data_IF_359079379191
#
_entry.id   IF_359079379191
#
_cell.length_a   1.000
_cell.length_b   1.000
_cell.length_c   1.000
_cell.angle_alpha   90.00
_cell.angle_beta   90.00
_cell.angle_gamma   90.00
#
_symmetry.space_group_name_H-M   'P 1'
#
loop_
_entity.id
_entity.type
_entity.pdbx_description
1 polymer ?
#
# COMPACT_ATOMS: atom_id res chain seq x y z
N UNK A 1 -20.05 -17.57 29.77
CA UNK A 1 -21.02 -16.85 28.69
C UNK A 1 -20.18 -17.69 27.53
N UNK A 2 -21.50 -18.04 27.29
CA UNK A 2 -21.18 -18.88 25.91
C UNK A 2 -21.22 -18.55 24.76
N UNK A 3 -20.38 -18.74 23.69
CA UNK A 3 -19.83 -18.35 22.80
C UNK A 3 -21.30 -18.29 21.71
N UNK A 4 -21.57 -16.73 21.81
CA UNK A 4 -23.23 -16.15 20.70
C UNK A 4 -22.50 -16.05 19.59
N UNK A 5 -22.92 -16.90 18.47
CA UNK A 5 -22.69 -16.78 16.93
C UNK A 5 -23.12 -15.55 16.02
N UNK A 6 -22.65 -14.86 16.03
CA UNK A 6 -22.75 -13.26 15.62
C UNK A 6 -23.66 -13.42 14.51
N UNK A 7 -24.74 -12.79 14.32
CA UNK A 7 -25.70 -13.06 13.04
C UNK A 7 -25.01 -12.54 11.69
N UNK A 8 -23.97 -11.41 12.14
CA UNK A 8 -23.37 -10.65 11.20
C UNK A 8 -22.04 -11.11 10.81
N UNK A 9 -22.40 -12.19 9.40
CA UNK A 9 -21.27 -12.74 8.85
C UNK A 9 -20.79 -11.96 7.08
N UNK A 10 -19.36 -12.24 6.81
CA UNK A 10 -18.80 -11.49 5.75
C UNK A 10 -18.67 -12.38 5.03
N UNK A 11 -19.24 -12.08 3.52
CA UNK A 11 -18.55 -13.39 2.80
C UNK A 11 -17.38 -12.32 1.88
N UNK A 12 -16.43 -13.43 1.45
CA UNK A 12 -15.40 -12.89 0.88
C UNK A 12 -15.16 -13.89 -0.50
N UNK A 13 -14.99 -12.82 -1.40
CA UNK A 13 -14.79 -13.27 -3.14
C UNK A 13 -13.14 -12.65 -3.25
N UNK A 14 -12.13 -13.99 -3.78
CA UNK A 14 -10.83 -13.77 -4.84
C UNK A 14 -11.49 -13.36 -6.61
N UNK A 15 -11.01 -12.29 -6.42
CA UNK A 15 -11.80 -12.62 -8.03
C UNK A 15 -10.50 -11.93 -8.98
N UNK A 16 -10.65 -12.11 -10.27
CA UNK A 16 -9.56 -12.25 -11.23
C UNK A 16 -10.29 -10.79 -12.31
N UNK A 17 -10.58 -9.70 -12.01
CA UNK A 17 -10.94 -8.85 -12.43
C UNK A 17 -10.19 -8.50 -13.83
N UNK A 18 -11.02 -8.29 -15.01
CA UNK A 18 -9.91 -8.51 -16.11
C UNK A 18 -9.45 -6.85 -16.43
N UNK A 19 -9.50 -6.04 -16.14
CA UNK A 19 -8.92 -4.37 -15.39
C UNK A 19 -8.09 -4.50 -14.61
N UNK A 20 -8.28 -4.52 -13.44
CA UNK A 20 -7.15 -4.32 -12.28
C UNK A 20 -6.69 -5.41 -11.91
N UNK A 21 -6.92 -6.97 -12.53
CA UNK A 21 -6.29 -7.85 -12.24
C UNK A 21 -6.83 -8.81 -10.81
N UNK A 22 -5.71 -9.43 -9.79
CA UNK A 22 -6.14 -9.95 -9.14
C UNK A 22 -7.02 -8.90 -7.68
N UNK A 23 -8.24 -9.23 -7.51
CA UNK A 23 -9.06 -8.57 -6.28
C UNK A 23 -9.47 -9.33 -4.89
N UNK A 24 -9.35 -8.67 -3.93
CA UNK A 24 -10.36 -9.65 -3.11
C UNK A 24 -11.75 -8.47 -2.81
N UNK A 25 -12.79 -9.06 -2.18
CA UNK A 25 -13.97 -8.16 -1.69
C UNK A 25 -14.69 -8.79 -0.48
N UNK A 26 -14.90 -8.57 0.29
CA UNK A 26 -15.42 -8.67 1.39
C UNK A 26 -16.29 -7.75 0.79
N UNK A 27 -17.67 -8.19 1.82
CA UNK A 27 -19.01 -7.90 1.98
C UNK A 27 -20.06 -8.49 3.03
N UNK A 28 -20.63 -7.40 3.97
CA UNK A 28 -21.78 -7.88 4.77
C UNK A 28 -22.40 -8.36 4.23
N UNK A 29 -22.86 -9.32 5.39
CA UNK A 29 -24.45 -9.80 4.87
C UNK A 29 -25.99 -9.31 5.30
N UNK A 30 -25.51 -8.08 6.47
CA UNK A 30 -26.23 -7.44 7.20
C UNK A 30 -26.54 -5.64 6.63
N UNK A 31 -27.23 -4.93 6.22
CA UNK A 31 -27.35 -3.84 6.10
C UNK A 31 -26.87 -2.77 6.77
N UNK A 32 -25.96 -1.93 6.64
CA UNK A 32 -25.62 -1.22 4.96
C UNK A 32 -24.72 -1.85 4.04
N UNK A 33 -24.92 -3.05 4.13
CA UNK A 33 -23.50 -4.27 3.19
C UNK A 33 -22.14 -3.54 2.67
N UNK A 34 -21.40 -3.23 3.88
CA UNK A 34 -20.22 -2.19 3.66
C UNK A 34 -19.21 -3.06 2.94
N UNK A 35 -18.91 -3.26 2.20
CA UNK A 35 -17.95 -3.58 1.47
C UNK A 35 -16.45 -2.90 1.55
N UNK A 36 -15.32 -3.68 1.65
CA UNK A 36 -14.23 -3.78 1.92
C UNK A 36 -13.50 -4.20 0.23
N UNK A 37 -12.20 -3.30 0.01
CA UNK A 37 -11.70 -4.19 -1.32
C UNK A 37 -10.00 -3.93 -0.55
N UNK A 38 -9.45 -5.26 -1.48
CA UNK A 38 -8.07 -5.02 -1.75
C UNK A 38 -7.34 -5.28 -3.14
N UNK A 39 -6.83 -4.58 -3.50
CA UNK A 39 -6.60 -4.40 -4.64
C UNK A 39 -4.84 -3.67 -5.12
N UNK A 40 -4.17 -3.71 -5.75
CA UNK A 40 -3.19 -3.68 -6.51
C UNK A 40 -2.20 -3.25 -7.14
N UNK A 41 -2.22 -2.39 -7.71
CA UNK A 41 -1.72 -1.23 -8.80
C UNK A 41 -0.61 -1.75 -9.68
N UNK A 42 0.37 -2.63 -9.35
CA UNK A 42 0.66 -3.55 -9.92
C UNK A 42 0.50 -4.33 -10.77
N UNK A 43 -0.63 -4.99 -10.36
CA UNK A 43 -1.49 -5.98 -11.14
C UNK A 43 -2.20 -5.47 -12.27
N UNK A 44 -2.68 -4.22 -12.05
CA UNK A 44 -3.23 -3.38 -13.30
C UNK A 44 -2.40 -3.11 -14.34
N UNK A 45 -1.18 -2.10 -13.72
CA UNK A 45 -0.27 -2.14 -14.78
C UNK A 45 0.81 -2.57 -15.90
N UNK A 46 0.65 -4.20 -14.81
CA UNK A 46 1.35 -5.32 -15.55
C UNK A 46 -0.20 -5.82 -16.85
N UNK A 47 -0.94 -5.66 -16.47
CA UNK A 47 -2.56 -5.88 -17.58
C UNK A 47 -2.04 -4.77 -18.55
N UNK A 48 -1.89 -3.76 -18.47
CA UNK A 48 -1.93 -2.62 -19.43
C UNK A 48 -0.92 -2.65 -20.30
N UNK A 49 0.45 -2.99 -19.84
CA UNK A 49 1.65 -3.15 -20.71
C UNK A 49 1.62 -4.21 -21.18
N UNK A 50 0.98 -5.89 -20.76
CA UNK A 50 0.36 -6.56 -22.07
C UNK A 50 -0.33 -6.61 -22.86
N UNK A 51 -1.64 -5.57 -23.01
CA UNK A 51 -2.32 -5.31 -23.45
C UNK A 51 -1.41 -4.02 -24.78
N UNK A 52 -0.61 -3.38 -24.53
CA UNK A 52 0.17 -2.53 -25.42
C UNK A 52 1.45 -3.28 -26.06
N UNK A 53 1.43 -4.39 -25.45
CA UNK A 53 2.58 -5.50 -25.59
C UNK A 53 3.79 -5.25 -25.71
N UNK A 54 3.90 -4.10 -24.46
CA UNK A 54 5.20 -4.34 -24.09
C UNK A 54 6.06 -5.12 -23.40
N UNK A 55 7.45 -5.16 -23.52
CA UNK A 55 8.30 -6.17 -23.06
C UNK A 55 8.60 -5.62 -21.59
N UNK A 56 8.24 -6.77 -20.53
CA UNK A 56 8.62 -6.53 -19.34
C UNK A 56 9.45 -7.90 -18.53
N UNK A 57 9.99 -7.38 -17.57
CA UNK A 57 10.30 -8.67 -16.36
C UNK A 57 10.03 -8.10 -15.20
N UNK A 58 9.01 -8.66 -14.14
CA UNK A 58 8.80 -8.59 -12.89
C UNK A 58 9.20 -9.57 -12.20
N UNK A 59 9.11 -9.95 -11.08
CA UNK A 59 9.28 -10.49 -9.93
C UNK A 59 8.88 -10.25 -8.41
N UNK A 60 7.89 -10.62 -8.49
CA UNK A 60 6.53 -10.74 -7.20
C UNK A 60 6.27 -9.21 -7.78
N UNK A 61 5.99 -7.71 -7.20
CA UNK A 61 5.57 -6.59 -7.57
C UNK A 61 6.70 -5.74 -7.74
N UNK A 62 7.94 -6.35 -7.96
CA UNK A 62 9.27 -5.52 -8.55
C UNK A 62 9.37 -5.45 -10.10
N UNK A 63 9.06 -4.22 -10.91
CA UNK A 63 9.33 -3.93 -12.33
C UNK A 63 11.19 -4.12 -12.40
N UNK A 64 11.68 -5.50 -12.52
CA UNK A 64 13.20 -5.45 -12.85
C UNK A 64 13.61 -4.87 -14.34
N UNK A 65 12.33 -4.80 -15.24
CA UNK A 65 13.26 -4.63 -16.53
C UNK A 65 11.80 -3.86 -17.73
N UNK A 66 11.85 -2.56 -18.53
CA UNK A 66 10.55 -2.84 -18.79
C UNK A 66 11.37 -2.13 -20.47
N UNK A 67 11.07 -2.52 -21.43
CA UNK A 67 11.71 -1.99 -22.90
C UNK A 67 11.26 -0.90 -23.49
N UNK A 68 10.08 -0.14 -22.82
CA UNK A 68 9.68 1.34 -22.93
C UNK A 68 9.13 1.67 -21.51
N UNK A 69 9.77 3.14 -20.73
CA UNK A 69 9.76 3.53 -19.37
C UNK A 69 8.53 4.36 -19.57
N UNK A 70 8.62 4.99 -20.64
CA UNK A 70 7.33 5.77 -21.13
C UNK A 70 5.99 4.95 -21.08
N UNK A 71 5.83 4.07 -21.56
CA UNK A 71 4.69 2.98 -21.59
C UNK A 71 4.65 2.49 -20.12
N UNK A 72 5.04 2.39 -19.07
CA UNK A 72 5.34 1.84 -17.89
C UNK A 72 4.51 2.95 -16.84
N UNK A 73 5.10 4.37 -17.32
CA UNK A 73 4.61 5.47 -16.65
C UNK A 73 3.05 5.70 -17.01
N UNK A 74 3.22 5.69 -18.38
CA UNK A 74 1.30 6.13 -19.09
C UNK A 74 0.33 4.61 -18.36
N UNK A 75 1.00 3.38 -18.43
CA UNK A 75 -0.02 2.67 -17.45
C UNK A 75 -0.13 3.13 -16.25
N UNK A 76 0.95 3.40 -15.02
CA UNK A 76 0.76 3.98 -13.85
C UNK A 76 -0.52 4.83 -13.82
N UNK A 77 -0.24 6.30 -14.96
CA UNK A 77 -1.34 6.92 -14.71
C UNK A 77 -2.55 6.80 -15.22
N UNK A 78 -2.95 5.67 -16.07
CA UNK A 78 -4.34 5.44 -16.17
C UNK A 78 -4.86 4.70 -14.85
N UNK A 79 -4.22 4.89 -14.26
CA UNK A 79 -4.51 3.66 -12.77
C UNK A 79 -5.53 4.87 -12.00
N UNK A 80 -6.52 5.02 -12.13
CA UNK A 80 -7.45 6.12 -11.84
C UNK A 80 -8.58 6.23 -10.50
N UNK A 81 -8.90 6.54 -9.96
CA UNK A 81 -10.31 6.66 -9.21
C UNK A 81 -11.07 6.40 -9.68
N UNK A 82 -11.52 6.66 -11.06
CA UNK A 82 -12.53 6.45 -12.10
C UNK A 82 -12.72 4.70 -12.41
N UNK A 83 -11.49 4.40 -12.81
CA UNK A 83 -11.19 3.52 -12.96
C UNK A 83 -11.86 2.39 -12.24
N UNK A 84 -10.92 3.05 -10.67
CA UNK A 84 -11.42 2.03 -9.85
C UNK A 84 -12.67 1.87 -9.37
N UNK A 85 -13.05 3.07 -9.29
CA UNK A 85 -14.57 2.41 -8.82
C UNK A 85 -15.43 2.47 -9.66
N UNK A 86 -15.48 1.91 -10.47
CA UNK A 86 -16.45 1.86 -11.92
C UNK A 86 -16.29 -0.08 -11.52
N UNK A 87 -14.78 -0.49 -11.67
CA UNK A 87 -14.71 -2.13 -11.18
C UNK A 87 -15.38 -1.83 -9.84
N UNK A 88 -15.60 -1.54 -8.88
CA UNK A 88 -15.93 -1.73 -7.39
C UNK A 88 -16.75 -2.07 -7.91
N UNK A 89 -17.86 -1.05 -8.34
CA UNK A 89 -19.14 -1.09 -8.44
C UNK A 89 -19.76 -1.79 -9.09
N UNK A 90 -19.16 -2.47 -10.24
CA UNK A 90 -19.52 -3.59 -11.10
C UNK A 90 -19.47 -4.84 -10.08
N UNK A 91 -18.13 -5.29 -9.14
CA UNK A 91 -18.65 -6.56 -8.52
C UNK A 91 -18.71 -6.46 -7.25
N UNK A 92 -19.32 -5.07 -6.83
CA UNK A 92 -20.47 -5.09 -5.81
C UNK A 92 -21.89 -5.65 -6.34
N UNK A 93 -22.24 -5.02 -7.44
CA UNK A 93 -23.44 -5.69 -7.96
C UNK A 93 -23.72 -6.63 -8.77
N UNK A 94 -22.26 -7.36 -8.82
CA UNK A 94 -22.51 -8.73 -9.15
C UNK A 94 -22.38 -9.73 -8.28
N UNK A 95 -21.85 -9.69 -6.66
CA UNK A 95 -21.52 -10.12 -6.14
C UNK A 95 -21.97 -9.71 -4.45
N UNK A 96 -22.43 -8.81 -4.38
CA UNK A 96 -22.86 -8.03 -3.42
C UNK A 96 -24.34 -8.30 -3.06
N UNK A 97 -24.67 -8.31 -2.43
CA UNK A 97 -26.47 -7.53 -1.63
C UNK A 97 -27.04 -6.97 -2.89
N UNK A 98 -27.96 -7.69 -3.73
CA UNK A 98 -28.34 -6.59 -4.57
C UNK A 98 -29.63 -5.89 -4.79
N UNK A 99 -30.30 -4.99 -4.72
CA UNK A 99 -31.61 -3.95 -5.01
C UNK A 99 -32.27 -4.44 -6.50
N UNK A 100 -33.62 -4.41 -6.27
CA UNK A 100 -34.05 -4.94 -8.04
C UNK A 100 -34.13 -3.43 -8.50
N UNK A 101 -34.12 -3.59 -9.59
CA UNK A 101 -34.62 -2.63 -10.63
C UNK A 101 -35.72 -1.68 -9.87
N UNK A 102 -36.86 -1.95 -9.38
CA UNK A 102 -37.47 -1.00 -8.43
C UNK A 102 -37.06 -0.25 -7.51
N UNK A 103 -36.58 -1.60 -6.22
CA UNK A 103 -36.02 -1.03 -5.19
C UNK A 103 -34.85 -0.08 -5.32
N UNK A 104 -34.39 0.27 -6.70
CA UNK A 104 -33.09 1.06 -6.86
C UNK A 104 -33.70 2.50 -7.55
N UNK A 105 -35.23 2.23 -8.12
CA UNK A 105 -35.81 3.30 -8.67
C UNK A 105 -36.58 3.90 -7.58
N UNK A 106 -37.45 3.55 -6.29
CA UNK A 106 -37.36 4.21 -5.15
C UNK A 106 -36.95 5.07 -4.44
N UNK A 107 -35.83 4.79 -4.25
CA UNK A 107 -34.71 5.16 -3.82
C UNK A 107 -33.10 6.05 -3.87
N UNK A 108 -32.36 6.67 -3.62
CA UNK A 108 -30.86 6.87 -4.33
C UNK A 108 -29.90 6.39 -3.55
N UNK A 109 -30.15 4.92 -3.90
CA UNK A 109 -29.09 4.34 -3.23
C UNK A 109 -27.59 4.38 -4.00
N UNK A 110 -26.49 4.97 -3.64
CA UNK A 110 -25.31 5.50 -3.80
C UNK A 110 -23.94 4.55 -2.94
N UNK A 111 -22.82 4.40 -3.24
CA UNK A 111 -21.94 3.72 -2.17
C UNK A 111 -20.68 5.12 -2.46
N UNK A 112 -20.35 5.19 -1.66
CA UNK A 112 -18.82 5.97 -1.02
C UNK A 112 -17.82 4.80 -0.54
N UNK A 113 -16.56 5.04 -1.58
CA UNK A 113 -15.73 4.83 -1.12
C UNK A 113 -14.77 5.69 -0.49
N UNK A 114 -13.86 5.19 0.22
CA UNK A 114 -12.69 5.62 0.76
C UNK A 114 -11.55 5.09 0.89
N UNK A 115 -10.40 5.47 1.41
CA UNK A 115 -8.93 4.54 1.17
C UNK A 115 -8.58 4.49 2.72
N UNK A 116 -8.60 3.41 3.11
CA UNK A 116 -8.26 3.18 4.81
C UNK A 116 -6.49 2.98 4.57
N UNK A 117 -6.46 2.41 3.54
CA UNK A 117 -4.72 1.70 3.46
C UNK A 117 -4.06 2.25 2.34
N UNK A 118 -3.10 2.62 2.11
CA UNK A 118 -2.24 2.95 0.74
C UNK A 118 -1.15 2.78 0.72
N UNK A 119 -0.56 2.23 -0.31
CA UNK A 119 1.04 1.74 -0.46
C UNK A 119 1.40 2.66 -1.60
N UNK A 120 2.36 3.48 -1.40
CA UNK A 120 3.25 4.26 -2.66
C UNK A 120 4.36 3.16 -3.05
N UNK A 121 4.91 3.41 -4.25
CA UNK A 121 5.50 3.01 -5.18
C UNK A 121 6.30 4.37 -5.90
N UNK A 122 7.79 4.97 -5.46
CA UNK A 122 7.90 5.29 -6.42
C UNK A 122 9.60 4.97 -7.26
N UNK A 123 9.73 4.57 -8.41
CA UNK A 123 10.39 3.80 -9.18
C UNK A 123 12.00 4.45 -9.68
N UNK A 124 12.97 4.11 -9.95
CA UNK A 124 13.77 4.64 -10.20
C UNK A 124 14.57 3.91 -10.82
N UNK A 125 14.47 4.06 -12.41
CA UNK A 125 14.82 3.19 -13.16
C UNK A 125 16.65 3.25 -13.77
N UNK A 126 17.32 2.69 -13.31
CA UNK A 126 19.08 3.20 -14.13
C UNK A 126 19.40 1.80 -15.56
N UNK A 127 20.13 3.01 -16.40
CA UNK A 127 20.83 2.05 -17.19
C UNK A 127 21.96 0.74 -16.84
N UNK A 128 22.48 1.84 -15.46
CA UNK A 128 23.64 0.67 -15.00
C UNK A 128 23.78 0.54 -13.40
N UNK A 129 23.99 -0.53 -13.11
CA UNK A 129 23.85 -1.34 -12.01
C UNK A 129 25.13 -0.05 -10.64
N UNK A 130 26.30 0.08 -11.31
CA UNK A 130 27.12 0.71 -10.40
C UNK A 130 26.01 2.16 -9.62
N UNK A 131 26.18 2.85 -10.15
CA UNK A 131 25.34 4.32 -9.63
C UNK A 131 24.42 3.66 -8.83
N UNK A 132 23.59 2.53 -8.63
CA UNK A 132 22.63 2.57 -7.85
C UNK A 132 22.94 2.05 -6.33
N UNK A 133 24.38 1.30 -6.43
CA UNK A 133 24.77 0.84 -5.30
C UNK A 133 25.42 1.61 -4.34
N UNK A 134 26.36 2.61 -5.04
CA UNK A 134 26.71 3.78 -4.57
C UNK A 134 25.26 4.96 -3.97
N UNK A 135 24.55 4.93 -4.27
CA UNK A 135 23.53 6.15 -4.43
C UNK A 135 22.79 5.69 -2.82
N UNK A 136 22.50 4.21 -3.21
CA UNK A 136 22.01 3.35 -2.27
C UNK A 136 22.79 3.63 -0.55
N UNK A 137 24.14 3.13 -1.33
CA UNK A 137 25.15 2.80 0.54
C UNK A 137 25.00 4.38 1.18
N UNK A 138 25.24 5.68 0.42
CA UNK A 138 25.24 7.20 0.64
C UNK A 138 23.63 7.28 1.22
N UNK A 139 22.91 6.59 0.89
CA UNK A 139 21.70 7.24 0.98
C UNK A 139 21.07 6.32 2.31
N UNK A 140 21.54 4.85 2.40
CA UNK A 140 21.54 4.63 4.02
C UNK A 140 22.67 5.09 5.13
N UNK A 141 24.20 5.47 4.57
CA UNK A 141 24.63 6.66 5.30
C UNK A 141 23.99 7.57 6.02
N UNK A 142 23.33 8.10 4.95
CA UNK A 142 22.46 9.88 5.08
C UNK A 142 21.36 9.47 6.18
N UNK A 143 20.62 8.48 5.71
CA UNK A 143 19.19 8.15 6.71
C UNK A 143 20.28 7.71 7.74
N UNK A 144 21.64 7.29 8.31
CA UNK A 144 21.80 6.70 9.67
C UNK A 144 22.05 7.92 10.33
N UNK A 145 22.61 9.12 9.63
CA UNK A 145 22.71 10.55 10.08
C UNK A 145 22.21 11.17 10.21
N UNK A 146 20.82 11.25 9.40
CA UNK A 146 19.56 12.28 9.74
C UNK A 146 18.47 11.66 10.33
N UNK A 147 18.68 10.69 10.72
CA UNK A 147 17.19 9.59 11.62
C UNK A 147 17.94 10.14 13.20
N UNK A 148 17.89 11.18 13.67
CA UNK A 148 18.16 11.43 15.20
C UNK A 148 17.24 11.10 15.53
N UNK A 149 17.30 10.84 17.18
CA UNK A 149 15.83 11.03 18.10
C UNK A 149 15.33 12.81 18.35
N UNK A 150 15.43 13.51 17.94
CA UNK A 150 15.07 14.29 17.65
C UNK A 150 14.08 14.71 16.17
N UNK A 151 14.66 13.87 14.95
CA UNK A 151 13.62 13.67 13.98
C UNK A 151 12.44 13.01 13.84
N UNK A 152 13.20 12.08 15.11
CA UNK A 152 11.77 10.50 15.13
C UNK A 152 10.79 11.49 16.00
N UNK A 153 11.53 12.55 17.16
CA UNK A 153 10.10 13.36 18.03
C UNK A 153 9.54 14.54 16.79
N UNK A 154 10.05 14.84 15.65
CA UNK A 154 9.24 15.44 14.79
C UNK A 154 8.21 14.98 13.87
N UNK A 155 8.79 13.67 13.78
CA UNK A 155 7.66 13.17 12.55
C UNK A 155 6.62 12.05 13.90
N UNK A 156 6.59 11.50 15.00
CA UNK A 156 5.68 11.23 15.80
C UNK A 156 4.65 12.37 16.44
N UNK A 157 4.90 13.76 16.61
CA UNK A 157 4.88 15.28 16.51
C UNK A 157 4.81 15.51 18.05
N UNK A 158 6.07 14.81 18.76
CA UNK A 158 6.10 15.36 20.07
C UNK A 158 7.25 16.55 20.39
N UNK A 159 7.13 17.17 20.93
CA UNK A 159 7.59 18.22 21.56
C UNK A 159 8.56 17.95 22.31
N UNK A 160 10.08 18.16 22.27
CA UNK A 160 10.83 17.53 23.11
C UNK A 160 11.49 19.06 24.28
N UNK A 161 10.75 18.81 25.72
CA UNK A 161 10.93 19.35 26.71
C UNK A 161 12.09 18.69 27.65
N UNK A 162 12.94 19.46 28.66
CA UNK A 162 12.98 19.33 29.98
C UNK A 162 12.48 18.51 30.78
N UNK A 163 11.09 18.31 30.43
CA UNK A 163 10.27 17.15 31.16
C UNK A 163 9.97 16.13 30.68
N UNK A 164 10.63 15.82 29.63
CA UNK A 164 10.57 14.48 28.84
C UNK A 164 10.80 13.66 29.61
N UNK A 165 10.12 12.59 29.57
CA UNK A 165 9.98 11.28 30.16
C UNK A 165 10.70 10.13 29.24
N UNK A 166 11.81 9.63 29.70
CA UNK A 166 12.21 7.92 28.70
C UNK A 166 13.78 8.87 28.06
N UNK A 167 14.39 7.71 27.13
CA UNK A 167 15.54 7.67 26.22
C UNK A 167 15.24 8.50 25.53
N UNK A 168 16.11 9.60 25.06
CA UNK A 168 16.81 10.40 23.50
C UNK A 168 17.72 10.23 23.54
N UNK A 169 18.41 9.16 22.59
CA UNK A 169 19.40 8.82 22.54
C UNK A 169 19.60 8.01 20.58
N UNK A 170 20.61 8.17 20.42
CA UNK A 170 20.90 7.97 19.13
C UNK A 170 22.49 7.19 18.79
N UNK A 171 22.17 5.68 19.06
CA UNK A 171 23.33 4.73 19.00
C UNK A 171 23.79 4.17 17.86
N UNK A 172 25.22 3.76 17.64
CA UNK A 172 25.17 3.39 16.36
C UNK A 172 26.53 1.99 17.22
N UNK A 173 25.97 0.74 17.01
CA UNK A 173 26.77 -0.31 17.96
C UNK A 173 27.08 -1.08 17.16
N UNK A 174 28.85 -1.25 16.76
CA UNK A 174 29.65 -2.23 16.14
C UNK A 174 29.40 -3.61 16.44
N UNK A 175 28.83 -4.26 16.33
CA UNK A 175 28.72 -6.09 16.82
C UNK A 175 30.13 -6.73 16.04
N UNK A 176 30.71 -7.57 17.13
CA UNK A 176 32.01 -8.50 16.91
C UNK A 176 31.71 -9.25 15.37
N UNK A 177 30.42 -9.22 13.97
CA UNK A 177 30.59 -10.25 13.10
C UNK A 177 30.72 -8.26 11.80
N UNK A 178 31.15 -7.94 12.48
CA UNK A 178 30.82 -6.45 10.96
C UNK A 178 29.58 -5.80 11.11
N UNK A 179 28.80 -6.29 11.43
CA UNK A 179 27.49 -5.69 10.81
C UNK A 179 27.16 -4.33 12.17
N UNK A 180 26.86 -3.19 11.90
CA UNK A 180 26.84 -2.27 12.54
C UNK A 180 25.14 -2.24 12.46
N UNK A 181 24.75 -2.15 14.10
CA UNK A 181 23.39 -2.08 14.53
C UNK A 181 22.98 -0.41 14.63
N UNK A 182 22.43 -0.13 13.78
CA UNK A 182 21.84 1.52 14.55
C UNK A 182 20.57 1.43 15.47
N UNK A 183 20.59 2.20 16.83
CA UNK A 183 19.41 2.15 17.32
C UNK A 183 19.14 3.77 17.51
N UNK A 184 17.76 4.05 17.34
CA UNK A 184 17.47 5.46 17.90
C UNK A 184 16.42 5.21 18.94
N UNK A 185 16.46 5.70 19.98
CA UNK A 185 15.33 6.00 21.12
C UNK A 185 14.94 6.77 21.12
N UNK A 186 13.38 6.93 21.50
CA UNK A 186 12.46 7.73 21.93
C UNK A 186 11.42 7.19 22.97
N UNK A 187 11.35 7.83 23.83
CA UNK A 187 10.66 8.12 25.21
C UNK A 187 11.04 6.00 25.54
N UNK A 188 9.81 5.29 25.20
CA UNK A 188 9.89 4.01 25.75
C UNK A 188 10.09 3.22 24.70
N UNK A 189 10.02 3.76 23.10
CA UNK A 189 10.36 3.36 21.91
C UNK A 189 11.68 2.91 21.60
N UNK A 190 11.85 2.35 20.68
CA UNK A 190 13.55 2.53 19.56
C UNK A 190 13.43 2.17 18.33
N UNK A 191 14.09 2.63 17.20
CA UNK A 191 13.97 2.02 15.72
C UNK A 191 15.05 1.65 15.34
N UNK A 192 15.43 0.25 15.52
CA UNK A 192 16.03 -0.22 14.71
C UNK A 192 16.46 -0.54 13.59
N UNK A 193 17.69 -0.57 12.69
CA UNK A 193 17.98 -0.84 11.58
C UNK A 193 19.47 -1.85 11.36
#
# INVERSE_FOLDING_TARGET
LGRQRSRFTHYYFYIEDEVLGPMSMRVASFFPFQATYYLNGHNFIERELNRGQVRFRKNDNAFLSVSNVSALQAAADRFTSGVIQKRLDYWTLRLGPSFSKRERAAMNLSRFYAVNQVEYCRNFIFKRHFPIHKIFERSCEIGLWRMTANKISEIFGSRITKKLKGKLNTTLEQIEHGHHIFRAYWKNAFVKQ
#
